data_IF_498853006829
#
_entry.id   IF_498853006829
#
_cell.length_a   1.000
_cell.length_b   1.000
_cell.length_c   1.000
_cell.angle_alpha   90.00
_cell.angle_beta   90.00
_cell.angle_gamma   90.00
#
_symmetry.space_group_name_H-M   'P 1'
#
loop_
_entity.id
_entity.type
_entity.pdbx_description
1 polymer ?
#
# COMPACT_ATOMS: atom_id res chain seq x y z
N UNK A 1 7.38 26.36 9.13
CA UNK A 1 7.36 24.86 8.03
C UNK A 1 6.20 25.29 7.07
N UNK A 2 6.73 24.77 5.59
CA UNK A 2 6.02 25.33 4.42
C UNK A 2 5.09 23.91 4.48
N UNK A 3 3.92 24.11 3.33
CA UNK A 3 3.09 23.30 3.52
C UNK A 3 3.95 21.65 2.75
N UNK A 4 4.60 22.27 1.81
CA UNK A 4 5.92 21.23 1.37
C UNK A 4 6.44 20.22 1.84
N UNK A 5 6.79 20.77 3.30
CA UNK A 5 7.69 20.25 4.40
C UNK A 5 6.30 19.78 5.40
N UNK A 6 5.63 20.08 5.36
CA UNK A 6 4.68 19.14 6.07
C UNK A 6 4.32 17.87 5.54
N UNK A 7 3.95 17.98 4.04
CA UNK A 7 3.50 16.72 3.30
C UNK A 7 4.67 15.86 3.42
N UNK A 8 5.91 16.42 3.25
CA UNK A 8 7.24 15.44 3.05
C UNK A 8 7.52 14.73 4.82
N UNK A 9 6.86 15.17 5.36
CA UNK A 9 6.91 14.53 6.78
C UNK A 9 5.98 14.04 7.01
N UNK A 10 4.31 13.77 7.21
CA UNK A 10 3.39 13.61 7.13
C UNK A 10 3.97 11.52 5.91
N UNK A 11 4.38 11.88 4.62
CA UNK A 11 4.53 10.69 3.92
C UNK A 11 5.67 9.78 4.61
N UNK A 12 6.75 11.09 5.00
CA UNK A 12 7.75 9.59 6.01
C UNK A 12 6.65 8.93 7.46
N UNK A 13 5.89 9.72 7.91
CA UNK A 13 5.60 9.17 8.97
C UNK A 13 4.55 7.81 8.51
N UNK A 14 3.94 8.33 7.74
CA UNK A 14 3.05 7.32 7.19
C UNK A 14 3.89 5.93 6.62
N UNK A 15 4.94 6.21 5.99
CA UNK A 15 5.78 4.79 5.33
C UNK A 15 6.78 4.32 6.30
N UNK A 16 7.16 4.92 7.25
CA UNK A 16 7.69 4.48 8.58
C UNK A 16 6.98 3.11 9.22
N UNK A 17 5.49 3.38 8.94
CA UNK A 17 5.06 2.22 10.00
C UNK A 17 4.95 1.07 9.05
N UNK A 18 5.66 0.86 8.05
CA UNK A 18 5.33 -0.26 7.12
C UNK A 18 5.87 -1.53 7.86
N UNK A 19 6.78 -1.58 8.28
CA UNK A 19 7.82 -2.82 9.27
C UNK A 19 6.41 -3.13 10.05
N UNK A 20 5.92 -2.09 10.72
CA UNK A 20 4.60 -2.83 11.68
C UNK A 20 3.47 -3.01 11.21
N UNK A 21 3.39 -2.96 10.02
CA UNK A 21 1.94 -3.63 9.58
C UNK A 21 2.11 -5.26 9.56
N UNK A 22 0.44 -5.72 9.78
CA UNK A 22 0.65 -7.03 9.88
C UNK A 22 0.46 -7.35 8.24
N UNK A 23 0.92 -9.01 7.99
CA UNK A 23 1.66 -9.21 7.11
C UNK A 23 0.36 -10.53 6.31
N UNK A 24 1.01 -10.48 5.32
CA UNK A 24 0.54 -11.70 3.85
C UNK A 24 1.68 -11.91 3.45
N UNK A 25 1.45 -13.40 3.18
CA UNK A 25 2.33 -14.25 2.25
C UNK A 25 2.53 -13.70 1.08
N UNK A 26 3.54 -13.98 0.49
CA UNK A 26 3.32 -13.76 -1.06
C UNK A 26 2.18 -14.70 -1.69
N UNK A 27 2.27 -16.09 -1.33
CA UNK A 27 1.71 -17.35 -1.96
C UNK A 27 0.03 -16.72 -1.44
N UNK A 28 -0.47 -16.17 -0.18
CA UNK A 28 -1.65 -15.85 0.15
C UNK A 28 -2.45 -14.56 -0.77
N UNK A 29 -1.40 -13.14 -1.09
CA UNK A 29 -1.42 -12.17 -1.94
C UNK A 29 -1.63 -12.72 -3.71
N UNK A 30 -0.87 -14.08 -3.71
CA UNK A 30 -0.56 -14.49 -5.23
C UNK A 30 -2.74 -15.14 -5.27
N UNK A 31 -2.74 -16.09 -4.25
CA UNK A 31 -4.20 -16.30 -4.39
C UNK A 31 -5.47 -15.24 -4.75
N UNK A 32 -5.07 -13.99 -4.00
CA UNK A 32 -5.64 -12.54 -4.25
C UNK A 32 -5.57 -11.71 -5.38
N UNK A 33 -4.50 -12.31 -6.18
CA UNK A 33 -4.50 -11.49 -7.74
C UNK A 33 -3.45 -10.44 -7.92
N UNK A 34 -2.21 -11.33 -6.83
CA UNK A 34 -0.78 -10.25 -6.59
C UNK A 34 -0.09 -11.09 -7.62
N UNK A 35 0.87 -10.28 -8.84
CA UNK A 35 1.81 -11.12 -9.74
C UNK A 35 3.32 -10.32 -9.49
N UNK A 36 3.59 -11.17 -9.26
CA UNK A 36 5.13 -10.15 -8.75
C UNK A 36 5.85 -10.34 -9.93
N UNK A 37 6.34 -8.78 -10.70
CA UNK A 37 7.13 -8.74 -11.16
C UNK A 37 8.53 -9.30 -11.89
N UNK A 38 8.52 -10.08 -10.73
CA UNK A 38 9.93 -10.75 -10.97
C UNK A 38 9.60 -11.83 -11.24
N UNK A 39 8.69 -12.92 -11.09
CA UNK A 39 8.35 -14.01 -11.50
C UNK A 39 7.28 -14.31 -12.70
N UNK A 40 6.44 -13.25 -12.63
CA UNK A 40 5.66 -13.06 -13.87
C UNK A 40 6.31 -12.28 -15.13
N UNK A 41 7.13 -11.08 -15.23
CA UNK A 41 7.81 -10.23 -16.11
C UNK A 41 6.60 -9.19 -16.14
N UNK A 42 7.45 -8.30 -16.58
CA UNK A 42 6.49 -6.78 -16.45
C UNK A 42 5.06 -6.79 -17.10
N UNK A 43 4.53 -7.49 -18.11
CA UNK A 43 4.00 -7.32 -18.84
C UNK A 43 2.39 -8.01 -18.17
N UNK A 44 2.78 -8.72 -17.47
CA UNK A 44 1.82 -9.41 -16.53
C UNK A 44 1.97 -9.02 -15.01
N UNK A 45 2.67 -8.26 -14.80
CA UNK A 45 3.17 -8.25 -13.24
C UNK A 45 1.76 -7.14 -12.96
N UNK A 46 1.51 -7.19 -11.35
CA UNK A 46 0.68 -6.35 -10.98
C UNK A 46 1.33 -4.60 -11.02
N UNK A 47 0.39 -3.79 -11.53
CA UNK A 47 0.71 -2.82 -11.65
C UNK A 47 0.25 -1.84 -10.33
N UNK A 48 1.27 -0.98 -9.74
CA UNK A 48 0.95 -0.21 -8.66
C UNK A 48 -0.45 0.92 -9.06
N UNK A 49 -1.34 1.36 -8.48
CA UNK A 49 -2.50 2.42 -8.32
C UNK A 49 -1.71 3.32 -8.70
N UNK A 50 -0.15 4.08 -8.40
CA UNK A 50 0.46 5.27 -8.54
C UNK A 50 1.24 5.12 -9.96
N UNK A 51 0.91 4.00 -10.56
CA UNK A 51 1.96 3.17 -11.87
C UNK A 51 3.13 2.70 -11.15
N UNK A 52 4.05 1.71 -12.67
CA UNK A 52 4.72 0.76 -12.16
C UNK A 52 4.57 -0.15 -11.60
N UNK A 53 5.01 -1.51 -12.18
CA UNK A 53 5.05 -2.75 -11.60
C UNK A 53 5.42 -2.84 -10.73
N UNK A 54 4.85 -3.77 -9.24
CA UNK A 54 4.95 -4.55 -8.30
C UNK A 54 5.99 -5.63 -8.29
N UNK A 55 7.44 -5.43 -7.38
CA UNK A 55 7.62 -6.45 -7.00
C UNK A 55 8.32 -6.19 -5.26
N UNK A 56 8.70 -7.46 -4.89
CA UNK A 56 9.17 -7.83 -3.55
C UNK A 56 11.02 -7.92 -3.86
N UNK A 57 11.47 -8.22 -5.09
CA UNK A 57 12.22 -7.62 -5.41
C UNK A 57 13.02 -6.35 -5.37
N UNK A 58 12.38 -5.87 -5.57
CA UNK A 58 12.48 -4.46 -6.08
C UNK A 58 12.72 -3.45 -4.38
N UNK A 59 14.04 -3.58 -4.07
CA UNK A 59 14.24 -3.03 -3.01
C UNK A 59 13.82 -1.25 -2.73
N UNK A 60 13.80 -0.52 -3.59
CA UNK A 60 12.94 0.78 -3.83
C UNK A 60 11.39 1.14 -3.36
N UNK A 61 10.62 0.10 -3.56
CA UNK A 61 9.06 -0.26 -3.47
C UNK A 61 9.18 -0.95 -1.57
N UNK A 62 8.04 -0.39 -1.05
CA UNK A 62 7.56 -0.98 -0.07
C UNK A 62 5.92 -1.68 -0.49
N UNK A 63 5.78 -3.02 -1.01
CA UNK A 63 4.67 -3.72 -1.62
C UNK A 63 3.81 -3.35 -0.18
N UNK A 64 2.43 -3.23 -0.68
CA UNK A 64 1.37 -3.34 0.71
C UNK A 64 -0.04 -4.06 -0.48
N UNK A 65 -0.80 -4.62 0.26
CA UNK A 65 -1.92 -4.92 -0.17
C UNK A 65 -2.97 -3.87 0.67
N UNK A 66 -3.64 -2.73 -0.18
CA UNK A 66 -4.75 -2.33 0.81
C UNK A 66 -5.97 -2.39 1.09
N UNK A 67 -6.86 -2.81 1.83
CA UNK A 67 -8.60 -3.22 1.99
C UNK A 67 -9.23 -2.09 1.89
N UNK A 68 -10.45 -2.63 1.16
CA UNK A 68 -11.32 -1.24 1.01
C UNK A 68 -12.36 -0.98 2.53
N UNK A 69 -12.12 -1.59 3.46
CA UNK A 69 -12.33 -1.31 4.96
C UNK A 69 -11.05 -1.90 5.77
N UNK A 70 -11.38 -0.88 7.12
CA UNK A 70 -10.38 -1.75 8.19
C UNK A 70 -10.49 -2.85 8.51
N UNK A 71 -9.84 -3.94 8.34
CA UNK A 71 -9.63 -5.42 8.93
C UNK A 71 -10.34 -4.99 10.67
N UNK A 72 -11.16 -6.20 10.44
CA UNK A 72 -11.95 -6.50 11.48
C UNK A 72 -13.70 -6.24 11.63
N UNK A 73 -13.79 -4.88 10.46
CA UNK A 73 -15.24 -4.81 10.00
C UNK A 73 -15.85 -5.72 9.06
N UNK A 74 -17.25 -6.19 9.04
CA UNK A 74 -18.04 -7.10 8.13
C UNK A 74 -17.87 -6.65 6.55
N UNK A 75 -17.54 -6.98 5.75
CA UNK A 75 -17.61 -6.96 4.40
C UNK A 75 -16.41 -7.35 3.67
N UNK A 76 -16.63 -7.44 1.55
CA UNK A 76 -15.64 -8.22 1.45
C UNK A 76 -14.51 -7.46 1.06
N UNK A 77 -13.21 -8.24 1.49
CA UNK A 77 -11.87 -7.77 1.65
C UNK A 77 -11.32 -7.83 0.29
N UNK A 78 -11.86 -6.44 -0.52
CA UNK A 78 -11.02 -6.53 -1.68
C UNK A 78 -9.53 -5.79 -1.01
N UNK A 79 -8.61 -6.59 -1.91
CA UNK A 79 -7.08 -5.84 -1.42
C UNK A 79 -6.85 -5.35 -2.78
N UNK A 80 -6.11 -3.92 -2.76
CA UNK A 80 -5.41 -3.18 -3.75
C UNK A 80 -4.05 -3.17 -3.36
N UNK A 81 -2.88 -3.70 -4.70
CA UNK A 81 -1.46 -4.12 -4.12
C UNK A 81 -1.04 -2.47 -4.92
N UNK A 82 -0.42 -1.42 -3.70
CA UNK A 82 0.64 -0.70 -4.28
C UNK A 82 1.80 -0.26 -3.35
N UNK A 83 2.61 0.49 -3.58
CA UNK A 83 3.64 0.56 -3.28
C UNK A 83 3.44 1.83 -1.99
N UNK A 84 3.41 1.67 -1.14
CA UNK A 84 3.07 2.28 0.58
C UNK A 84 3.95 3.57 -0.08
N UNK A 85 5.06 4.03 -0.49
CA UNK A 85 5.99 4.99 -0.38
C UNK A 85 4.89 6.08 -1.10
N UNK A 86 4.56 5.95 -2.53
CA UNK A 86 3.49 6.22 -3.35
C UNK A 86 2.41 6.61 -2.39
N UNK A 87 1.60 5.82 -1.57
CA UNK A 87 0.17 5.96 -1.21
C UNK A 87 0.30 6.92 -0.33
N UNK A 88 1.63 6.99 0.51
CA UNK A 88 2.38 7.88 1.30
C UNK A 88 2.03 9.60 0.82
N UNK A 89 2.88 9.76 0.14
CA UNK A 89 2.62 10.78 -0.68
C UNK A 89 1.37 10.88 -1.52
N UNK A 90 0.74 10.77 -1.81
CA UNK A 90 -0.36 10.80 -1.81
C UNK A 90 -1.33 11.37 -0.75
N UNK A 91 -1.28 10.57 0.20
CA UNK A 91 -2.14 10.75 1.38
C UNK A 91 -1.60 12.19 2.10
N UNK A 92 -0.32 12.61 2.14
CA UNK A 92 0.16 13.82 2.43
C UNK A 92 -0.40 15.26 2.02
N UNK A 93 -0.54 14.90 0.76
CA UNK A 93 -1.54 15.82 -0.03
C UNK A 93 -3.75 15.44 0.03
N UNK A 94 -3.56 14.54 0.08
CA UNK A 94 -5.48 14.04 0.16
C UNK A 94 -5.09 13.13 0.90
N UNK A 95 -5.61 13.01 2.27
CA UNK A 95 -6.04 12.28 3.33
C UNK A 95 -7.21 11.32 3.22
N UNK A 96 -7.09 10.53 2.12
CA UNK A 96 -8.65 9.71 1.88
C UNK A 96 -8.03 8.61 0.55
N UNK A 97 -8.43 7.41 1.44
CA UNK A 97 -8.70 6.44 0.44
C UNK A 97 -8.74 6.30 -0.92
N UNK A 98 -7.83 6.08 -1.53
CA UNK A 98 -7.65 6.07 -3.20
C UNK A 98 -8.81 5.82 -4.14
N UNK A 99 -8.85 5.00 -3.46
CA UNK A 99 -10.14 4.21 -4.30
C UNK A 99 -11.60 4.65 -3.50
N UNK A 100 -12.17 4.25 -2.36
CA UNK A 100 -13.10 4.37 -1.55
C UNK A 100 -13.43 6.30 -0.87
N UNK A 101 -12.40 7.01 -0.99
CA UNK A 101 -12.34 8.16 -0.43
C UNK A 101 -12.67 8.47 1.06
N UNK A 102 -12.99 7.18 1.76
CA UNK A 102 -12.91 7.62 3.27
C UNK A 102 -11.68 7.81 4.15
N UNK A 103 -11.85 8.61 5.11
CA UNK A 103 -10.00 9.38 5.61
C UNK A 103 -9.72 7.90 5.68
N UNK A 104 -8.31 8.37 5.45
CA UNK A 104 -6.94 7.69 5.49
C UNK A 104 -5.60 8.33 5.81
N UNK A 105 -5.27 7.80 6.79
CA UNK A 105 -3.93 9.06 7.38
C UNK A 105 -3.01 8.11 8.44
N UNK A 106 -2.15 8.43 8.77
CA UNK A 106 -1.14 7.89 9.66
C UNK A 106 -1.67 7.07 11.16
N UNK A 107 -2.86 7.96 11.36
CA UNK A 107 -3.79 7.24 12.71
C UNK A 107 -4.37 6.11 12.29
N UNK A 108 -4.82 5.96 11.03
CA UNK A 108 -5.66 4.47 10.73
C UNK A 108 -4.94 3.82 9.69
N UNK A 109 -3.74 4.12 8.96
CA UNK A 109 -3.19 3.01 7.77
C UNK A 109 -2.94 1.69 8.17
N UNK A 110 -2.74 1.16 9.30
CA UNK A 110 -2.49 -0.23 9.97
C UNK A 110 -3.52 -0.98 9.81
N UNK A 111 -4.48 -0.31 10.04
CA UNK A 111 -6.09 -1.08 10.06
C UNK A 111 -5.81 -1.59 9.01
N UNK A 112 -5.86 -0.88 7.64
CA UNK A 112 -5.89 -1.17 6.21
C UNK A 112 -4.95 -2.12 5.52
N UNK A 113 -4.12 -1.79 5.90
CA UNK A 113 -2.73 -1.83 4.97
C UNK A 113 -2.30 -3.26 5.38
N UNK A 114 -1.54 -3.56 4.79
CA UNK A 114 -0.87 -5.32 4.68
C UNK A 114 0.47 -5.04 4.21
N UNK A 115 1.42 -5.41 4.63
CA UNK A 115 2.74 -5.76 4.11
C UNK A 115 2.88 -7.12 3.14
N UNK A 116 3.46 -6.73 2.48
CA UNK A 116 3.37 -8.00 1.52
C UNK A 116 5.39 -9.10 2.04
N UNK A 117 4.82 -10.28 2.03
CA UNK A 117 6.03 -10.75 2.56
C UNK A 117 6.62 -12.17 2.14
N UNK A 118 7.72 -12.39 1.30
CA UNK A 118 8.13 -13.45 0.81
C UNK A 118 7.32 -15.01 1.24
#
# INVERSE_FOLDING_TARGET
MSAAEMNRRTALNISSQFSQLRTISKAESEELGFKDAADHGLEDATHCLFGGELSLGNRGQQVIGLASIPYGQEGDKELVFMDMKKLAQYLAGDPRHPMHRQPLNEGNIASYAFRIVP
#
